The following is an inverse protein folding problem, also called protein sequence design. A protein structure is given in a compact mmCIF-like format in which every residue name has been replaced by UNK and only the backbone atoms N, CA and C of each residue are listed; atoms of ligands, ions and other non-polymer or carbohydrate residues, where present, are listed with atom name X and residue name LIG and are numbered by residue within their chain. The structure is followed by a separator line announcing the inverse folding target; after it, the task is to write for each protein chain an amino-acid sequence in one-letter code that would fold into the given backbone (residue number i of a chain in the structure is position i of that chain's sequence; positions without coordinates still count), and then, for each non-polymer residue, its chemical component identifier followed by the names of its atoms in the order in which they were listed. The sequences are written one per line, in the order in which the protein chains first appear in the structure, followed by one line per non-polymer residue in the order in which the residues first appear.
data_IF_803689202648
#
_entry.id   IF_803689202648
#
_cell.length_a   1.000
_cell.length_b   1.000
_cell.length_c   1.000
_cell.angle_alpha   90.00
_cell.angle_beta   90.00
_cell.angle_gamma   90.00
#
_symmetry.space_group_name_H-M   'P 1'
#
loop_
_entity.id
_entity.type
_entity.pdbx_description
1 polymer ?
#
# COMPACT_ATOMS: atom_id res chain seq x y z
N UNK A 1 4.08 17.96 3.77
CA UNK A 1 3.29 17.44 2.67
C UNK A 1 3.36 18.42 1.64
N UNK A 2 2.85 19.57 1.50
CA UNK A 2 2.67 20.35 0.31
C UNK A 2 4.16 21.55 0.21
N UNK A 3 4.53 21.74 1.38
CA UNK A 3 5.53 22.65 1.88
C UNK A 3 6.57 22.08 0.73
N UNK A 4 6.85 21.12 0.18
CA UNK A 4 7.91 19.91 -0.33
C UNK A 4 7.29 18.90 -1.33
N UNK A 5 6.57 18.30 -1.55
CA UNK A 5 6.31 17.24 -2.67
C UNK A 5 6.93 16.02 -2.54
N UNK A 6 8.26 16.85 -3.21
CA UNK A 6 9.16 15.67 -3.35
C UNK A 6 10.07 15.17 -2.73
N UNK A 7 10.30 16.24 -1.38
CA UNK A 7 10.91 15.11 -0.22
C UNK A 7 9.85 14.53 0.63
N UNK A 8 8.68 14.91 0.74
CA UNK A 8 7.62 14.00 1.30
C UNK A 8 6.84 12.56 0.57
N UNK A 9 7.38 12.59 -0.63
CA UNK A 9 7.19 11.62 -1.62
C UNK A 9 8.69 10.50 -1.39
N UNK A 10 9.46 11.02 -1.72
CA UNK A 10 10.77 10.55 -1.12
C UNK A 10 11.25 9.04 -0.21
N UNK A 11 10.58 10.47 0.97
CA UNK A 11 10.18 9.69 2.56
C UNK A 11 9.33 8.36 2.53
N UNK A 12 8.31 8.93 2.35
CA UNK A 12 6.81 7.57 1.97
C UNK A 12 7.33 6.53 1.11
N UNK A 13 7.73 7.22 -0.05
CA UNK A 13 8.50 5.80 -1.15
C UNK A 13 9.30 4.58 -0.09
N UNK A 14 10.19 5.46 0.31
CA UNK A 14 11.69 4.84 1.31
C UNK A 14 11.32 4.31 2.32
N UNK A 15 9.64 4.68 3.50
CA UNK A 15 9.72 4.11 4.35
C UNK A 15 9.04 2.65 3.96
N UNK A 16 8.55 2.90 3.24
CA UNK A 16 7.37 1.67 3.09
C UNK A 16 8.27 0.87 1.79
N UNK A 17 8.98 0.83 1.28
CA UNK A 17 10.21 -0.26 0.60
C UNK A 17 10.64 -1.25 0.89
N UNK A 18 10.17 -2.55 0.59
CA UNK A 18 10.97 -3.56 0.66
C UNK A 18 12.67 -3.81 0.96
N UNK A 19 13.30 -3.06 0.30
CA UNK A 19 14.88 -2.94 0.24
C UNK A 19 15.05 -1.93 1.24
N UNK A 20 14.49 -1.22 1.59
CA UNK A 20 14.79 -0.64 3.24
C UNK A 20 15.10 -1.13 4.12
N UNK A 21 16.43 -0.79 4.71
CA UNK A 21 16.84 -1.79 6.25
C UNK A 21 15.60 -1.97 7.04
N UNK A 22 15.44 -3.30 7.40
CA UNK A 22 13.92 -3.33 8.37
C UNK A 22 13.83 -2.28 9.76
N UNK A 23 15.02 -1.88 10.53
CA UNK A 23 15.09 -0.60 11.42
C UNK A 23 14.53 0.83 11.27
N UNK A 24 14.24 0.73 9.60
CA UNK A 24 14.07 2.08 9.30
C UNK A 24 12.69 2.19 8.41
N UNK A 25 12.09 0.56 8.48
CA UNK A 25 10.66 0.28 7.62
C UNK A 25 9.66 1.10 8.67
N UNK A 26 9.00 2.00 7.73
CA UNK A 26 7.46 2.54 8.64
C UNK A 26 7.04 0.83 9.22
N UNK A 27 6.12 1.26 10.24
CA UNK A 27 4.85 -0.41 10.53
C UNK A 27 3.69 0.41 10.30
N UNK A 28 3.37 1.33 9.60
CA UNK A 28 2.12 2.44 9.58
C UNK A 28 1.81 2.79 10.33
N UNK A 29 2.08 2.95 11.87
CA UNK A 29 2.04 3.38 13.19
C UNK A 29 3.43 4.61 13.77
N UNK A 30 2.95 5.41 14.11
CA UNK A 30 3.17 6.78 14.61
C UNK A 30 3.26 6.92 15.89
N UNK A 31 4.44 7.45 16.90
CA UNK A 31 4.17 8.23 17.97
C UNK A 31 2.98 9.19 18.03
N UNK A 32 2.19 9.29 19.03
CA UNK A 32 1.97 10.61 19.41
C UNK A 32 2.33 11.73 19.00
N UNK A 33 1.52 12.88 18.12
CA UNK A 33 2.20 14.20 18.48
C UNK A 33 3.07 14.08 17.69
N UNK A 34 3.85 13.46 16.72
CA UNK A 34 5.03 13.08 15.98
C UNK A 34 4.24 13.27 14.69
N UNK A 35 4.77 14.00 13.87
CA UNK A 35 4.25 14.05 12.54
C UNK A 35 4.97 12.98 11.62
N UNK A 36 3.61 12.45 10.66
CA UNK A 36 4.83 11.02 9.82
C UNK A 36 6.07 11.30 8.89
N UNK A 37 6.57 12.54 8.69
CA UNK A 37 7.78 12.81 7.54
C UNK A 37 8.59 13.13 9.06
N UNK A 38 8.65 13.18 9.83
CA UNK A 38 9.35 13.21 11.57
C UNK A 38 10.33 11.71 12.02
N UNK A 39 8.93 10.80 11.22
CA UNK A 39 9.00 9.46 11.70
C UNK A 39 10.29 8.71 10.20
N UNK A 40 10.42 9.68 9.46
CA UNK A 40 11.67 9.17 8.78
C UNK A 40 12.64 10.32 8.48
N UNK A 41 14.14 9.64 8.15
CA UNK A 41 15.06 10.09 8.33
C UNK A 41 15.55 11.36 7.16
N UNK A 42 15.78 11.68 7.08
CA UNK A 42 16.10 12.85 5.93
C UNK A 42 16.53 12.61 5.10
N UNK A 43 18.05 11.16 5.38
CA UNK A 43 18.88 10.63 4.05
C UNK A 43 18.46 9.75 3.57
N UNK A 44 16.37 9.51 3.83
CA UNK A 44 16.16 8.40 2.81
C UNK A 44 15.83 8.33 1.47
N UNK A 45 16.72 7.06 0.54
CA UNK A 45 16.87 8.09 -0.54
C UNK A 45 15.57 7.23 -1.54
N UNK A 46 15.81 7.35 -3.22
CA UNK A 46 15.04 6.42 -3.65
C UNK A 46 15.16 5.12 -3.45
N UNK A 47 13.88 4.04 -3.49
CA UNK A 47 14.09 2.63 -3.84
C UNK A 47 14.71 2.43 -5.42
N UNK A 48 15.39 0.90 -4.98
CA UNK A 48 16.21 1.10 -6.57
C UNK A 48 15.56 0.79 -7.70
N UNK A 49 13.92 0.11 -7.32
CA UNK A 49 13.67 0.34 -8.56
C UNK A 49 12.20 1.30 -9.46
N UNK A 50 12.75 2.38 -8.38
CA UNK A 50 11.94 3.84 -8.84
C UNK A 50 13.43 5.01 -9.11
N UNK A 51 13.15 4.78 -10.98
CA UNK A 51 14.27 6.15 -11.53
C UNK A 51 13.71 7.27 -10.95
N UNK A 52 14.27 8.05 -11.06
CA UNK A 52 14.46 9.44 -11.25
C UNK A 52 13.19 10.28 -12.17
N UNK A 53 13.07 10.56 -13.42
CA UNK A 53 12.03 10.30 -14.08
C UNK A 53 10.93 9.88 -13.70
N UNK A 54 10.68 8.56 -13.35
CA UNK A 54 9.26 8.08 -12.56
C UNK A 54 9.15 8.50 -11.55
N UNK A 55 10.04 8.50 -10.36
CA UNK A 55 9.97 9.75 -9.34
C UNK A 55 8.88 10.95 -9.74
N UNK A 56 9.48 11.64 -10.60
CA UNK A 56 9.58 13.10 -10.81
C UNK A 56 7.86 13.34 -11.36
N UNK A 57 7.41 11.84 -11.81
CA UNK A 57 5.99 11.97 -12.43
C UNK A 57 5.00 11.88 -11.55
N UNK A 58 5.65 11.38 -10.38
CA UNK A 58 4.88 11.71 -8.83
C UNK A 58 4.68 12.98 -8.39
N UNK A 59 6.44 13.12 -8.12
CA UNK A 59 6.22 14.84 -7.81
C UNK A 59 5.31 15.94 -8.74
N UNK A 60 5.50 15.64 -9.91
CA UNK A 60 4.67 16.62 -10.43
C UNK A 60 2.59 16.44 -10.81
N UNK A 61 2.13 15.46 -10.56
CA UNK A 61 0.76 14.69 -10.07
C UNK A 61 0.76 15.54 -8.52
N UNK A 62 1.46 15.48 -7.26
CA UNK A 62 1.06 15.72 -6.52
C UNK A 62 1.84 17.47 -6.46
N UNK A 63 2.41 17.87 -6.82
CA UNK A 63 2.38 19.52 -7.43
C UNK A 63 1.13 20.02 -7.46
N UNK A 64 0.80 19.68 -8.43
CA UNK A 64 -0.53 19.99 -9.01
C UNK A 64 -1.87 20.14 -8.44
N UNK A 65 -1.31 18.72 -7.39
CA UNK A 65 -3.10 18.32 -7.10
C UNK A 65 -3.11 18.06 -5.86
N UNK A 66 -2.17 18.60 -4.80
CA UNK A 66 -1.85 18.47 -3.79
C UNK A 66 -2.15 16.88 -2.88
N UNK A 67 -2.43 17.08 -1.81
CA UNK A 67 -1.91 15.99 -0.87
C UNK A 67 -3.87 16.14 -0.30
N UNK A 68 -4.63 16.84 0.00
CA UNK A 68 -5.98 16.59 0.57
C UNK A 68 -6.66 15.99 0.18
N UNK A 69 -6.71 15.70 -1.41
CA UNK A 69 -7.83 15.39 -2.12
C UNK A 69 -7.62 13.76 -1.49
N UNK A 70 -6.12 12.97 -1.81
CA UNK A 70 -5.85 11.63 -1.33
C UNK A 70 -6.18 11.17 0.25
N UNK A 71 -6.12 12.62 1.31
CA UNK A 71 -5.70 12.51 2.60
C UNK A 71 -7.36 12.55 3.13
N UNK A 72 -8.26 13.17 1.88
CA UNK A 72 -9.45 13.05 2.23
C UNK A 72 -10.45 11.40 2.75
N UNK A 73 -9.46 10.70 1.91
CA UNK A 73 -9.80 8.95 1.71
C UNK A 73 -10.31 8.57 2.85
N UNK A 74 -8.88 8.77 3.71
CA UNK A 74 -8.77 8.46 5.40
C UNK A 74 -9.87 9.24 6.23
N UNK A 75 -10.02 10.30 6.15
CA UNK A 75 -10.85 11.77 6.52
C UNK A 75 -12.44 10.86 6.22
N UNK A 76 -12.83 9.98 5.54
CA UNK A 76 -14.16 9.57 4.92
C UNK A 76 -13.91 8.20 5.53
N UNK A 77 -13.42 7.77 6.35
CA UNK A 77 -13.21 6.16 6.35
C UNK A 77 -14.62 5.93 7.44
N UNK A 78 -14.96 6.44 8.60
CA UNK A 78 -15.70 6.13 9.16
C UNK A 78 -17.46 6.37 8.49
N UNK A 79 -17.19 7.34 7.73
CA UNK A 79 -18.62 7.59 6.60
C UNK A 79 -18.61 6.88 5.65
N UNK A 80 -17.79 6.27 5.48
CA UNK A 80 -17.79 5.24 4.09
C UNK A 80 -18.45 3.83 5.34
N UNK A 81 -17.49 3.24 5.93
CA UNK A 81 -18.45 2.46 7.05
C UNK A 81 -19.79 2.25 7.43
N UNK A 82 -20.24 4.21 7.67
CA UNK A 82 -21.85 3.94 8.09
C UNK A 82 -22.63 3.74 6.86
N UNK A 83 -22.11 4.41 5.45
CA UNK A 83 -22.88 4.41 4.13
C UNK A 83 -22.74 3.02 3.53
N UNK A 84 -21.83 2.38 3.86
CA UNK A 84 -21.87 0.73 3.92
C UNK A 84 -22.78 -0.83 4.71
N UNK A 85 -23.50 0.66 5.89
CA UNK A 85 -24.33 -0.47 6.75
C UNK A 85 -25.39 -1.63 5.88
N UNK A 86 -25.40 -1.32 4.75
CA UNK A 86 -26.54 -1.89 3.36
C UNK A 86 -25.85 -3.23 3.34
N UNK A 87 -24.91 -3.45 3.10
CA UNK A 87 -23.79 -4.58 2.69
C UNK A 87 -23.52 -5.32 3.83
N UNK A 88 -23.69 -4.49 5.46
CA UNK A 88 -23.32 -5.56 6.21
C UNK A 88 -23.18 -7.07 6.04
N UNK A 89 -22.61 -7.81 6.57
CA UNK A 89 -21.91 -9.52 6.80
C UNK A 89 -22.36 -9.99 4.92
N UNK A 90 -22.63 -9.37 4.31
CA UNK A 90 -22.56 -9.51 3.14
C UNK A 90 -21.38 -10.33 2.29
N UNK A 91 -21.18 -11.37 1.43
CA UNK A 91 -19.98 -11.77 1.11
C UNK A 91 -19.82 -11.76 -0.53
N UNK A 92 -18.90 -11.38 -0.87
CA UNK A 92 -17.55 -11.17 -1.89
C UNK A 92 -18.03 -12.18 -2.87
N UNK A 93 -18.33 -12.36 -3.72
CA UNK A 93 -19.12 -13.77 -4.42
C UNK A 93 -18.03 -13.96 -5.59
N UNK A 94 -18.09 -13.06 -6.55
CA UNK A 94 -17.02 -12.71 -7.65
C UNK A 94 -15.37 -13.54 -7.65
N UNK A 95 -14.90 -14.18 -8.16
CA UNK A 95 -13.90 -15.01 -8.56
C UNK A 95 -12.83 -13.59 -7.94
N UNK A 96 -12.21 -14.07 -7.16
CA UNK A 96 -11.23 -13.02 -6.50
C UNK A 96 -9.92 -13.66 -5.82
N UNK A 97 -8.72 -12.57 -6.50
CA UNK A 97 -7.31 -12.97 -5.88
C UNK A 97 -6.45 -11.79 -5.51
N UNK A 98 -5.75 -12.66 -4.09
CA UNK A 98 -4.97 -11.58 -2.73
C UNK A 98 -4.12 -12.00 -3.16
N UNK A 99 -3.59 -10.60 -3.49
CA UNK A 99 -1.87 -10.49 -3.54
C UNK A 99 -1.20 -9.53 -2.51
N UNK A 100 -0.44 -10.06 -1.11
CA UNK A 100 -0.05 -8.79 -0.75
C UNK A 100 2.12 -9.60 -0.62
N UNK A 101 2.83 -8.23 -0.02
CA UNK A 101 3.80 -8.54 0.38
C UNK A 101 4.34 -9.10 1.97
N UNK A 102 5.20 -9.68 1.70
CA UNK A 102 5.67 -10.17 2.93
C UNK A 102 5.99 -9.19 3.94
N UNK A 103 6.64 -8.22 3.72
CA UNK A 103 6.88 -6.68 4.90
C UNK A 103 6.01 -5.45 4.67
N UNK A 104 5.18 -6.15 3.58
CA UNK A 104 4.18 -4.86 3.96
C UNK A 104 3.70 -4.39 5.20
N UNK A 105 3.65 -3.00 5.39
CA UNK A 105 3.18 -2.21 6.87
C UNK A 105 1.48 -2.75 7.46
N UNK A 106 0.78 -2.98 6.08
CA UNK A 106 -0.38 -3.14 6.46
C UNK A 106 -1.07 -4.63 6.96
N UNK A 107 -0.13 -5.19 6.99
CA UNK A 107 0.32 -6.88 7.92
C UNK A 107 0.00 -6.24 9.29
N UNK A 108 0.62 -5.42 9.60
CA UNK A 108 1.32 -5.46 11.17
C UNK A 108 -0.39 -4.89 11.69
N UNK A 109 -1.28 -4.89 11.41
CA UNK A 109 -2.96 -4.64 12.02
C UNK A 109 -3.98 -5.14 11.32
N UNK A 110 -3.87 -5.41 9.91
CA UNK A 110 -4.50 -6.42 8.90
C UNK A 110 -4.29 -7.86 8.86
N UNK A 111 -2.85 -8.17 8.84
CA UNK A 111 -2.25 -9.68 8.95
C UNK A 111 -2.97 -10.69 9.11
N UNK A 112 -3.85 -10.80 10.56
CA UNK A 112 -4.43 -11.91 11.40
C UNK A 112 -5.72 -11.69 10.49
N UNK A 113 -6.13 -10.90 9.60
CA UNK A 113 -7.30 -11.00 9.10
C UNK A 113 -7.49 -11.56 7.13
N UNK A 114 -5.96 -12.34 7.52
CA UNK A 114 -5.43 -13.07 6.01
C UNK A 114 -6.51 -14.47 6.11
N UNK A 115 -5.67 -15.60 7.11
CA UNK A 115 -6.04 -16.18 7.15
C UNK A 115 -7.61 -17.30 6.95
N UNK A 116 -8.32 -15.56 7.64
CA UNK A 116 -10.18 -15.42 7.65
C UNK A 116 -10.66 -14.89 5.92
N UNK A 117 -9.67 -14.82 5.05
CA UNK A 117 -10.57 -14.00 3.54
C UNK A 117 -11.46 -14.87 2.96
N UNK A 118 -11.42 -15.67 3.09
CA UNK A 118 -12.39 -16.92 2.72
C UNK A 118 -13.51 -16.72 3.32
N UNK A 119 -13.99 -16.21 4.21
CA UNK A 119 -14.79 -16.59 5.34
C UNK A 119 -16.07 -15.19 5.14
N UNK A 120 -15.04 -14.41 3.69
CA UNK A 120 -15.45 -13.20 3.18
C UNK A 120 -15.79 -12.98 1.55
N UNK A 121 -15.18 -13.66 1.30
CA UNK A 121 -14.81 -13.91 -0.35
C UNK A 121 -15.15 -15.54 -0.65
N UNK A 122 -15.65 -15.63 -0.13
CA UNK A 122 -15.93 -17.11 -0.93
C UNK A 122 -15.52 -17.69 -2.20
N UNK A 123 -15.43 -16.97 -3.48
CA UNK A 123 -14.90 -16.72 -4.87
C UNK A 123 -13.48 -16.34 -4.55
N UNK A 124 -12.47 -16.42 -3.62
CA UNK A 124 -11.41 -15.87 -3.33
C UNK A 124 -10.43 -17.37 -3.75
N UNK A 125 -9.98 -17.58 -5.18
CA UNK A 125 -9.47 -18.58 -6.12
C UNK A 125 -7.73 -18.70 -5.43
N UNK A 126 -7.10 -17.85 -4.78
CA UNK A 126 -5.87 -17.85 -3.99
C UNK A 126 -5.59 -16.78 -3.30
N UNK A 127 -4.98 -16.92 -2.11
CA UNK A 127 -4.39 -15.66 -1.46
C UNK A 127 -2.56 -15.82 -1.53
N UNK A 128 -1.56 -14.93 -2.19
CA UNK A 128 -0.44 -15.12 -1.99
C UNK A 128 0.62 -13.80 -1.15
N UNK A 129 1.24 -14.45 -0.68
CA UNK A 129 2.42 -13.38 0.02
C UNK A 129 3.65 -13.45 -0.74
N UNK A 130 3.97 -12.36 -1.34
CA UNK A 130 5.48 -12.15 -1.88
C UNK A 130 6.34 -11.92 -1.15
N UNK A 131 7.59 -13.03 -1.55
CA UNK A 131 8.60 -12.37 -0.52
C UNK A 131 9.43 -11.43 -0.59
N UNK A 132 10.13 -10.24 0.16
CA UNK A 132 11.20 -9.18 0.19
C UNK A 132 10.38 -7.91 -0.83
N UNK A 133 9.30 -7.96 -0.66
CA UNK A 133 8.44 -6.61 -0.83
C UNK A 133 7.69 -6.03 0.21
N UNK A 134 8.22 -4.74 0.12
CA UNK A 134 6.93 -3.77 0.76
C UNK A 134 5.41 -3.52 0.32
N UNK A 135 5.26 -2.05 0.35
CA UNK A 135 4.05 -2.18 -0.03
C UNK A 135 3.75 -1.39 -1.52
N UNK A 136 4.97 -1.21 -2.39
CA UNK A 136 4.67 -1.12 -3.77
C UNK A 136 4.73 -2.15 -4.36
N UNK A 137 4.25 -3.34 -4.24
CA UNK A 137 4.25 -5.01 -4.67
C UNK A 137 4.65 -5.15 -5.96
N UNK A 138 3.65 -4.03 -6.71
CA UNK A 138 3.47 -3.79 -9.05
C UNK A 138 4.50 -2.94 -8.91
N UNK A 139 5.42 -2.62 -8.28
CA UNK A 139 6.79 -2.06 -8.86
C UNK A 139 8.21 -2.14 -8.24
N UNK A 140 8.17 -3.08 -7.35
CA UNK A 140 8.90 -3.81 -6.59
C UNK A 140 9.30 -5.65 -7.13
N UNK A 141 7.94 -5.89 -7.31
CA UNK A 141 7.64 -7.18 -7.87
C UNK A 141 6.89 -7.61 -8.81
N UNK A 142 7.23 -6.57 -10.35
CA UNK A 142 6.54 -6.30 -11.10
C UNK A 142 6.53 -7.66 -12.04
N UNK A 143 7.11 -8.00 -12.46
CA UNK A 143 7.06 -9.59 -13.08
C UNK A 143 6.17 -10.77 -12.27
N UNK A 144 6.54 -11.04 -10.97
CA UNK A 144 5.67 -11.82 -9.83
C UNK A 144 4.13 -11.23 -9.83
N UNK A 145 3.85 -9.90 -9.91
CA UNK A 145 2.57 -9.50 -9.92
C UNK A 145 2.06 -9.75 -11.37
N UNK A 146 2.94 -9.72 -12.41
CA UNK A 146 1.99 -9.64 -13.58
C UNK A 146 1.68 -11.03 -13.58
N UNK A 147 2.93 -12.23 -13.52
CA UNK A 147 2.80 -13.84 -13.55
C UNK A 147 1.12 -14.27 -13.02
N UNK A 148 1.01 -13.42 -11.42
CA UNK A 148 0.05 -13.95 -10.66
C UNK A 148 -1.07 -13.35 -11.32
N UNK A 149 -1.37 -12.30 -12.01
CA UNK A 149 -2.34 -11.64 -13.04
C UNK A 149 -2.80 -12.20 -13.88
N UNK A 150 -1.71 -12.63 -14.47
CA UNK A 150 -2.05 -13.25 -16.53
C UNK A 150 -2.82 -15.03 -16.05
N UNK A 151 -2.04 -15.67 -14.70
CA UNK A 151 -2.40 -16.58 -14.36
C UNK A 151 -3.78 -16.78 -13.98
N UNK A 152 -4.31 -16.15 -13.16
CA UNK A 152 -5.45 -15.72 -12.42
C UNK A 152 -6.82 -15.01 -13.50
N UNK A 153 -6.35 -13.95 -14.79
CA UNK A 153 -7.08 -13.78 -15.46
C UNK A 153 -7.51 -14.67 -16.60
N UNK A 154 -6.30 -15.50 -16.87
CA UNK A 154 -6.31 -17.02 -17.59
C UNK A 154 -7.25 -17.83 -17.67
N UNK A 155 -7.01 -18.35 -16.15
CA UNK A 155 -8.37 -18.92 -15.46
C UNK A 155 -9.35 -18.86 -15.52
N UNK A 156 -10.16 -17.67 -16.17
CA UNK A 156 -11.89 -17.32 -15.69
C UNK A 156 -12.54 -17.64 -16.58
#
# INVERSE_FOLDING_TARGET
LEADPGMALRKLFYAYDGATPAERRSTGFMPQGVDLLDTIADDATLPPWMSADHFEEYVQAFSAGGFDAPLNWYRAMDLNWSLTAFVQDQKITPPALFVVSEDDPVRHYAGGHEAGLKDWAPGLVRSVVVPGAGHWIQQERADDVNALLLEFLGGL
#
